data_IF_242975018658
#
_entry.id   IF_242975018658
#
_cell.length_a   1.000
_cell.length_b   1.000
_cell.length_c   1.000
_cell.angle_alpha   90.00
_cell.angle_beta   90.00
_cell.angle_gamma   90.00
#
_symmetry.space_group_name_H-M   'P 1'
#
loop_
_entity.id
_entity.type
_entity.pdbx_description
1 polymer ?
#
# COMPACT_ATOMS: atom_id res chain seq x y z
N UNK A 1 -0.41 15.40 -66.36
CA UNK A 1 -0.74 14.59 -65.44
C UNK A 1 -2.48 14.16 -64.40
N UNK A 2 -2.94 13.04 -64.79
CA UNK A 2 -4.55 13.21 -64.72
C UNK A 2 -5.03 13.40 -63.63
N UNK A 3 -6.18 14.36 -63.53
CA UNK A 3 -6.63 14.70 -62.25
C UNK A 3 -7.18 13.65 -61.18
N UNK A 4 -7.33 12.30 -61.71
CA UNK A 4 -7.62 11.40 -61.02
C UNK A 4 -6.02 10.82 -60.44
N UNK A 5 -5.10 10.98 -60.86
CA UNK A 5 -3.61 10.63 -60.38
C UNK A 5 -3.51 11.25 -58.79
N UNK A 6 -3.94 12.57 -59.08
CA UNK A 6 -3.89 13.48 -58.05
C UNK A 6 -5.05 13.13 -57.16
N UNK A 7 -5.79 13.16 -57.20
CA UNK A 7 -6.95 12.66 -56.30
C UNK A 7 -6.85 11.43 -55.47
N UNK A 8 -6.30 10.64 -55.94
CA UNK A 8 -5.68 9.06 -55.33
C UNK A 8 -4.32 9.63 -54.44
N UNK A 9 -3.12 10.24 -55.22
CA UNK A 9 -2.43 10.52 -53.87
C UNK A 9 -2.99 11.71 -52.62
N UNK A 10 -3.75 12.00 -53.08
CA UNK A 10 -4.35 12.72 -51.32
C UNK A 10 -5.17 12.52 -50.90
N UNK A 11 -5.64 11.41 -50.98
CA UNK A 11 -6.80 10.22 -50.45
C UNK A 11 -5.74 9.56 -50.22
N UNK A 12 -4.93 8.97 -50.22
CA UNK A 12 -3.74 8.44 -50.18
C UNK A 12 -3.03 9.09 -48.76
N UNK A 13 -2.56 9.71 -48.96
CA UNK A 13 -1.77 10.54 -47.29
C UNK A 13 -2.71 11.20 -46.60
N UNK A 14 -4.10 11.52 -46.77
CA UNK A 14 -5.22 11.78 -45.88
C UNK A 14 -5.77 10.61 -44.65
N UNK A 15 -5.38 9.20 -45.66
CA UNK A 15 -5.96 7.77 -45.07
C UNK A 15 -4.26 7.61 -43.94
N UNK A 16 -3.28 7.92 -44.64
CA UNK A 16 -2.16 7.67 -43.81
C UNK A 16 -2.41 8.74 -42.94
N UNK A 17 -2.40 10.14 -42.75
CA UNK A 17 -2.35 10.52 -41.60
C UNK A 17 -3.33 10.20 -40.84
N UNK A 18 -5.03 10.25 -41.17
CA UNK A 18 -5.62 9.57 -40.47
C UNK A 18 -5.40 8.34 -39.57
N UNK A 19 -4.71 7.50 -39.90
CA UNK A 19 -4.20 6.22 -39.68
C UNK A 19 -2.68 6.36 -38.81
N UNK A 20 -2.25 7.34 -38.64
CA UNK A 20 -1.17 8.22 -37.71
C UNK A 20 -1.40 8.68 -36.60
N UNK A 21 -2.80 9.79 -36.90
CA UNK A 21 -3.42 10.05 -36.08
C UNK A 21 -4.39 9.48 -34.75
N UNK A 22 -4.63 8.01 -35.71
CA UNK A 22 -5.37 7.04 -34.70
C UNK A 22 -4.74 6.50 -33.45
N UNK A 23 -3.17 6.48 -34.19
CA UNK A 23 -2.67 5.42 -33.16
C UNK A 23 -1.64 6.68 -31.70
N UNK A 24 -2.13 7.40 -31.82
CA UNK A 24 -2.08 8.45 -30.26
C UNK A 24 -3.45 8.13 -29.39
N UNK A 25 -3.62 6.72 -29.01
CA UNK A 25 -4.19 6.33 -28.15
C UNK A 25 -3.51 7.23 -26.84
N UNK A 26 -3.97 8.65 -26.73
CA UNK A 26 -3.22 9.28 -25.25
C UNK A 26 -3.20 8.52 -23.92
N UNK A 27 -2.52 7.64 -23.88
CA UNK A 27 -2.33 6.75 -22.69
C UNK A 27 -2.65 7.51 -21.43
N UNK A 28 -3.81 7.11 -21.00
CA UNK A 28 -4.59 8.17 -19.49
C UNK A 28 -3.72 7.75 -18.40
N UNK A 29 -3.38 8.59 -17.73
CA UNK A 29 -2.27 8.45 -16.22
C UNK A 29 -3.45 7.65 -15.25
N UNK A 30 -2.75 6.46 -15.10
CA UNK A 30 -4.01 6.02 -14.54
C UNK A 30 -4.20 6.43 -12.73
N UNK A 31 -5.32 6.07 -12.10
CA UNK A 31 -6.13 7.03 -11.20
C UNK A 31 -5.59 6.24 -9.74
N UNK A 32 -4.37 5.89 -9.83
CA UNK A 32 -3.79 5.16 -8.59
C UNK A 32 -3.42 6.03 -7.18
N UNK A 33 -3.53 5.57 -6.34
CA UNK A 33 -3.11 6.88 -5.37
C UNK A 33 -1.98 6.29 -4.12
N UNK A 34 -1.57 5.09 -4.34
CA UNK A 34 -0.24 5.04 -3.52
C UNK A 34 0.88 5.19 -4.85
N UNK A 35 0.89 4.60 -5.63
CA UNK A 35 1.98 4.27 -6.93
C UNK A 35 1.56 5.35 -7.75
N UNK A 36 2.85 6.08 -8.06
CA UNK A 36 3.09 7.14 -9.08
C UNK A 36 2.66 7.06 -10.29
N UNK A 37 1.46 7.85 -10.44
CA UNK A 37 1.00 7.74 -11.58
C UNK A 37 1.34 7.85 -12.90
N UNK A 38 2.35 9.02 -12.61
CA UNK A 38 3.35 9.55 -13.70
C UNK A 38 4.44 8.59 -14.04
N UNK A 39 5.22 8.22 -13.38
CA UNK A 39 6.09 7.27 -13.06
C UNK A 39 5.59 5.45 -14.06
N UNK A 40 4.19 5.70 -13.54
CA UNK A 40 3.68 4.29 -14.50
C UNK A 40 3.33 4.45 -15.82
N UNK A 41 2.98 5.65 -16.09
CA UNK A 41 3.15 6.54 -17.36
C UNK A 41 4.21 6.46 -18.18
N UNK A 42 5.05 6.81 -17.81
CA UNK A 42 6.53 7.10 -18.33
C UNK A 42 7.24 5.44 -18.50
N UNK A 43 7.13 4.58 -18.29
CA UNK A 43 7.83 3.31 -17.31
C UNK A 43 6.75 2.65 -18.07
N UNK A 44 5.42 2.71 -18.85
CA UNK A 44 5.10 1.98 -19.98
C UNK A 44 5.15 2.70 -21.44
N UNK A 45 5.84 4.04 -21.24
CA UNK A 45 6.48 4.59 -22.57
C UNK A 45 7.84 3.90 -22.79
N UNK A 46 8.68 3.49 -21.10
CA UNK A 46 10.12 3.66 -21.99
C UNK A 46 9.94 1.32 -22.18
N UNK A 47 9.17 0.68 -21.83
CA UNK A 47 8.45 -0.30 -22.11
C UNK A 47 8.18 -0.20 -23.77
N UNK A 48 7.27 0.50 -24.04
CA UNK A 48 6.82 0.38 -25.43
C UNK A 48 8.00 0.79 -26.34
N UNK A 49 8.81 1.76 -26.07
CA UNK A 49 10.12 1.89 -27.36
C UNK A 49 11.20 1.30 -26.95
N UNK A 50 11.11 0.16 -26.34
CA UNK A 50 12.09 -1.01 -26.48
C UNK A 50 13.11 -0.72 -25.12
N UNK A 51 13.01 -0.45 -24.22
CA UNK A 51 14.22 0.09 -23.28
C UNK A 51 14.34 -1.12 -22.06
N UNK A 52 15.85 -1.76 -22.56
CA UNK A 52 16.33 -2.81 -22.16
C UNK A 52 15.85 -3.50 -20.78
N UNK A 53 16.01 -2.14 -19.88
CA UNK A 53 15.78 -2.17 -18.43
C UNK A 53 14.66 -2.31 -18.30
N UNK A 54 13.68 -1.69 -18.52
CA UNK A 54 12.54 -2.14 -18.44
C UNK A 54 12.04 -3.32 -18.91
N UNK A 55 12.25 -3.54 -20.15
CA UNK A 55 11.76 -4.79 -20.65
C UNK A 55 12.11 -6.03 -19.21
N UNK A 56 13.25 -5.83 -19.09
CA UNK A 56 13.84 -7.33 -18.14
C UNK A 56 12.65 -6.86 -16.47
N UNK A 57 12.74 -5.84 -16.57
CA UNK A 57 11.97 -5.52 -15.27
C UNK A 57 10.77 -6.03 -15.26
N UNK A 58 9.92 -5.72 -16.70
CA UNK A 58 8.49 -6.31 -16.97
C UNK A 58 8.50 -8.02 -17.09
N UNK A 59 9.70 -8.42 -17.80
CA UNK A 59 9.47 -9.63 -17.59
C UNK A 59 9.35 -10.72 -16.32
N UNK A 60 10.51 -10.02 -15.13
CA UNK A 60 10.50 -10.12 -13.92
C UNK A 60 9.22 -10.43 -13.14
N UNK A 61 8.32 -8.93 -13.95
CA UNK A 61 6.99 -8.80 -13.70
C UNK A 61 5.71 -9.60 -13.82
N UNK A 62 6.31 -10.37 -14.92
CA UNK A 62 5.05 -11.17 -15.62
C UNK A 62 5.59 -12.77 -15.05
N UNK A 63 6.92 -13.16 -15.06
CA UNK A 63 6.75 -14.67 -14.45
C UNK A 63 6.38 -14.51 -13.00
N UNK A 64 6.45 -13.62 -12.22
CA UNK A 64 5.59 -13.49 -10.70
C UNK A 64 4.48 -13.25 -11.02
N UNK A 65 3.66 -12.77 -12.41
CA UNK A 65 2.06 -12.80 -12.46
C UNK A 65 1.67 -14.15 -12.62
N UNK A 66 2.51 -14.45 -13.19
CA UNK A 66 2.34 -15.76 -13.63
C UNK A 66 2.49 -17.00 -12.69
N UNK A 67 2.90 -17.49 -12.00
CA UNK A 67 2.52 -17.95 -10.85
C UNK A 67 1.73 -17.56 -9.40
N UNK A 68 0.98 -16.35 -9.85
CA UNK A 68 0.02 -16.06 -8.98
C UNK A 68 -1.10 -16.69 -9.54
N UNK A 69 -1.51 -16.99 -10.79
CA UNK A 69 -2.88 -17.23 -11.67
C UNK A 69 -2.95 -18.57 -11.36
N UNK A 70 -2.32 -19.27 -10.65
CA UNK A 70 -1.98 -20.52 -9.82
C UNK A 70 -2.87 -20.23 -8.31
N UNK A 71 -2.84 -19.28 -7.77
CA UNK A 71 -3.14 -19.18 -6.40
C UNK A 71 -4.80 -18.98 -5.98
N UNK A 72 -4.81 -20.05 -5.23
CA UNK A 72 -6.59 -20.61 -5.06
C UNK A 72 -7.35 -19.33 -4.63
N UNK A 73 -8.41 -18.72 -4.91
CA UNK A 73 -8.95 -18.03 -3.92
C UNK A 73 -9.03 -17.45 -2.75
N UNK A 74 -8.56 -16.35 -1.86
CA UNK A 74 -8.41 -16.14 -0.60
C UNK A 74 -10.24 -15.75 0.09
N UNK A 75 -9.93 -16.55 1.18
CA UNK A 75 -11.28 -16.00 1.97
C UNK A 75 -11.45 -15.99 3.13
N UNK A 76 -12.17 -15.53 4.32
CA UNK A 76 -11.97 -15.55 5.37
C UNK A 76 -13.13 -16.69 5.85
N UNK A 77 -14.08 -17.19 5.08
CA UNK A 77 -14.92 -18.44 5.73
C UNK A 77 -14.25 -19.56 6.06
N UNK A 78 -13.02 -20.34 5.42
CA UNK A 78 -12.19 -21.20 5.59
C UNK A 78 -11.63 -21.86 6.95
N UNK A 79 -11.48 -20.34 7.64
CA UNK A 79 -10.90 -20.56 9.26
C UNK A 79 -11.60 -22.01 10.11
N UNK A 80 -11.28 -22.36 10.52
CA UNK A 80 -11.12 -23.60 11.92
C UNK A 80 -12.19 -23.07 12.77
N UNK A 81 -11.39 -21.48 13.05
CA UNK A 81 -11.81 -21.03 14.28
C UNK A 81 -12.74 -20.10 14.57
N UNK A 82 -14.37 -20.25 14.47
CA UNK A 82 -15.21 -19.48 15.14
C UNK A 82 -14.90 -18.21 15.48
N UNK A 83 -15.39 -16.84 14.90
CA UNK A 83 -15.11 -15.55 15.74
C UNK A 83 -16.12 -15.61 16.75
N UNK A 84 -16.18 -14.72 17.49
CA UNK A 84 -16.67 -15.15 18.85
C UNK A 84 -18.09 -14.40 18.99
N UNK A 85 -18.49 -13.64 17.23
CA UNK A 85 -20.05 -13.91 16.74
C UNK A 85 -20.41 -14.88 16.62
N UNK A 86 -19.99 -15.89 16.10
CA UNK A 86 -20.29 -16.92 15.35
C UNK A 86 -20.15 -17.07 14.27
N UNK A 87 -20.26 -15.85 13.48
CA UNK A 87 -20.23 -15.67 11.81
C UNK A 87 -18.72 -16.01 11.11
N UNK A 88 -18.49 -16.93 10.18
CA UNK A 88 -17.30 -17.02 9.97
C UNK A 88 -16.87 -15.87 8.64
N UNK A 89 -18.05 -15.12 8.25
CA UNK A 89 -17.54 -13.63 7.46
C UNK A 89 -16.63 -12.82 8.16
N UNK A 90 -16.95 -12.86 9.58
CA UNK A 90 -16.36 -11.91 10.28
C UNK A 90 -14.27 -11.96 10.07
N UNK A 91 -13.91 -11.29 10.21
CA UNK A 91 -12.39 -11.21 9.89
C UNK A 91 -12.10 -11.49 11.64
N UNK A 92 -11.09 -12.66 11.64
CA UNK A 92 -10.42 -12.98 13.22
C UNK A 92 -9.13 -13.04 13.53
N UNK A 93 -8.27 -12.57 13.93
CA UNK A 93 -7.25 -12.62 14.32
C UNK A 93 -6.59 -12.62 15.71
N UNK A 94 -5.69 -13.56 16.11
CA UNK A 94 -4.81 -13.43 17.17
C UNK A 94 -4.09 -11.48 17.73
N UNK A 95 -3.48 -11.36 18.72
CA UNK A 95 -2.70 -10.00 18.38
C UNK A 95 -1.21 -10.93 18.61
N UNK A 96 -0.33 -10.66 17.79
CA UNK A 96 0.98 -11.66 17.01
C UNK A 96 1.83 -11.70 18.76
N UNK A 97 1.75 -10.66 19.25
CA UNK A 97 2.82 -10.58 20.37
C UNK A 97 2.20 -10.94 22.08
N UNK A 98 1.48 -11.47 21.69
CA UNK A 98 0.37 -11.99 23.29
C UNK A 98 0.68 -13.34 23.82
N UNK A 99 1.18 -13.53 24.31
CA UNK A 99 1.54 -15.41 24.61
C UNK A 99 0.45 -15.96 26.07
N UNK A 100 0.75 -16.91 26.28
CA UNK A 100 0.19 -17.68 27.59
C UNK A 100 1.23 -17.05 28.83
N UNK A 101 0.44 -16.73 29.87
CA UNK A 101 0.84 -16.71 31.33
C UNK A 101 1.31 -17.79 32.19
N UNK A 102 2.76 -18.44 31.89
CA UNK A 102 3.20 -19.37 32.43
C UNK A 102 2.70 -19.55 34.29
N UNK A 103 2.42 -18.38 34.74
CA UNK A 103 2.40 -18.99 35.80
C UNK A 103 0.57 -18.59 36.39
N UNK A 104 0.02 -18.70 35.23
CA UNK A 104 -1.63 -19.31 35.38
C UNK A 104 -1.53 -20.65 35.07
N UNK A 105 -2.82 -21.23 35.58
CA UNK A 105 -3.26 -22.72 35.33
C UNK A 105 -3.25 -22.89 33.92
N UNK A 106 -4.37 -22.10 33.41
CA UNK A 106 -5.05 -22.35 32.22
C UNK A 106 -4.14 -21.24 31.22
N UNK A 107 -3.11 -20.58 31.40
CA UNK A 107 -1.87 -19.50 30.53
C UNK A 107 -2.97 -18.38 30.19
N UNK A 108 -3.51 -17.80 30.90
CA UNK A 108 -4.50 -16.94 30.66
C UNK A 108 -4.82 -15.48 32.21
N UNK A 109 -4.98 -14.22 31.47
CA UNK A 109 -4.74 -13.41 30.74
C UNK A 109 -3.82 -13.83 29.70
N UNK A 110 -3.57 -13.51 28.48
CA UNK A 110 -2.49 -13.72 27.65
C UNK A 110 -1.21 -12.39 28.58
N UNK A 111 -0.04 -12.21 27.92
CA UNK A 111 0.74 -10.74 28.40
C UNK A 111 1.47 -11.01 27.26
N UNK A 112 1.77 -9.62 27.23
CA UNK A 112 2.55 -8.73 26.02
C UNK A 112 4.00 -9.17 26.15
N UNK A 113 4.67 -9.42 24.93
CA UNK A 113 6.49 -9.59 24.48
C UNK A 113 6.63 -8.81 23.51
N UNK A 114 6.86 -7.68 23.33
CA UNK A 114 7.14 -6.98 22.48
C UNK A 114 7.76 -7.54 20.98
N UNK A 115 7.77 -7.64 19.93
CA UNK A 115 8.66 -7.63 18.83
C UNK A 115 8.56 -9.98 19.15
N UNK A 116 7.91 -10.23 19.34
CA UNK A 116 7.98 -11.71 19.61
C UNK A 116 6.47 -12.68 19.54
N UNK A 117 6.92 -13.22 18.23
CA UNK A 117 5.31 -13.49 17.36
C UNK A 117 5.27 -14.71 18.18
N UNK A 118 4.12 -14.50 18.74
CA UNK A 118 3.48 -16.31 19.06
C UNK A 118 2.83 -16.95 17.98
N UNK A 119 3.51 -18.08 17.67
CA UNK A 119 3.15 -19.13 16.52
C UNK A 119 1.43 -19.46 17.11
N UNK A 120 1.11 -19.54 17.75
CA UNK A 120 -0.52 -19.92 17.74
C UNK A 120 -1.52 -18.72 16.86
N UNK A 121 -0.87 -17.27 17.21
CA UNK A 121 -2.13 -16.25 16.86
C UNK A 121 -1.18 -16.10 14.95
N UNK A 122 -1.02 -17.11 14.69
CA UNK A 122 -0.99 -17.46 12.58
C UNK A 122 -1.73 -18.77 12.58
N UNK A 123 -2.03 -19.64 13.50
CA UNK A 123 -3.06 -20.40 13.23
C UNK A 123 -5.05 -19.78 12.16
N UNK A 124 -5.01 -18.77 12.50
CA UNK A 124 -5.99 -18.20 11.86
C UNK A 124 -4.97 -17.12 10.97
N UNK A 125 -5.88 -17.38 9.22
CA UNK A 125 -5.16 -17.27 8.28
C UNK A 125 -5.26 -15.82 7.90
N UNK A 126 -6.75 -15.47 8.59
CA UNK A 126 -7.05 -14.24 7.63
C UNK A 126 -6.31 -12.88 7.46
N UNK A 127 -4.95 -12.53 8.21
CA UNK A 127 -4.43 -11.56 8.30
C UNK A 127 -3.42 -12.16 7.11
N UNK A 128 -2.81 -13.32 6.82
CA UNK A 128 -2.18 -13.28 5.60
C UNK A 128 -3.05 -13.41 4.23
N UNK A 129 -4.23 -13.87 4.84
CA UNK A 129 -4.82 -13.27 3.87
C UNK A 129 -5.37 -12.07 2.63
N UNK A 130 -5.22 -11.42 3.71
CA UNK A 130 -5.71 -9.90 3.99
C UNK A 130 -4.16 -9.58 3.01
N UNK A 131 -2.43 -10.15 3.11
CA UNK A 131 -1.81 -9.37 2.50
C UNK A 131 -1.28 -10.18 1.61
N UNK A 132 -2.03 -11.38 1.26
CA UNK A 132 -1.43 -12.18 0.11
C UNK A 132 -2.66 -11.85 -1.33
N UNK A 133 -3.53 -11.48 -0.83
CA UNK A 133 -4.62 -10.98 -1.45
C UNK A 133 -4.30 -9.49 -2.03
N UNK A 134 -3.67 -8.61 -1.01
CA UNK A 134 -3.43 -7.07 -1.76
C UNK A 134 -2.33 -6.94 -2.58
N UNK A 135 -0.80 -7.96 -2.30
CA UNK A 135 -0.11 -7.99 -2.97
C UNK A 135 -0.64 -8.60 -4.29
N UNK A 136 -0.97 -9.65 -4.76
CA UNK A 136 -1.75 -10.52 -5.53
C UNK A 136 -2.16 -9.41 -6.66
N UNK A 137 -3.21 -8.65 -5.92
CA UNK A 137 -3.91 -7.61 -6.70
C UNK A 137 -2.90 -6.35 -7.17
N UNK A 138 -2.08 -6.24 -6.36
CA UNK A 138 -1.34 -4.90 -7.06
C UNK A 138 -0.34 -5.79 -8.26
N UNK A 139 0.02 -6.82 -8.05
CA UNK A 139 1.09 -7.25 -8.73
C UNK A 139 0.04 -7.65 -10.04
N UNK A 140 -1.18 -8.41 -10.20
CA UNK A 140 -2.23 -8.80 -11.22
C UNK A 140 -2.06 -7.17 -12.07
N UNK A 141 -2.94 -6.59 -11.67
CA UNK A 141 -3.39 -4.96 -11.96
C UNK A 141 -2.25 -4.25 -12.28
N UNK A 142 -0.59 -4.38 -11.79
CA UNK A 142 0.42 -3.78 -12.81
C UNK A 142 0.48 -4.39 -13.91
N UNK A 143 0.80 -5.65 -13.82
CA UNK A 143 0.79 -6.59 -14.94
C UNK A 143 -0.01 -6.89 -16.27
N UNK A 144 -1.18 -6.55 -15.65
CA UNK A 144 -2.16 -5.82 -16.98
C UNK A 144 -2.24 -4.72 -17.01
N UNK A 145 -1.84 -3.98 -16.69
CA UNK A 145 -1.77 -2.30 -16.76
C UNK A 145 -0.24 -2.37 -18.37
N UNK A 146 0.61 -2.62 -17.82
CA UNK A 146 1.75 -3.06 -18.87
C UNK A 146 1.56 -3.82 -19.92
N UNK A 147 1.16 -5.22 -19.78
CA UNK A 147 1.18 -6.15 -20.42
C UNK A 147 -0.22 -5.81 -21.77
N UNK A 148 -1.34 -5.52 -21.24
CA UNK A 148 -3.16 -5.23 -21.30
C UNK A 148 -3.34 -6.74 -21.39
N UNK A 149 -2.74 -7.80 -21.42
CA UNK A 149 -3.04 -8.93 -21.21
C UNK A 149 -4.38 -9.95 -19.90
N UNK A 150 -5.37 -9.70 -20.35
CA UNK A 150 -6.24 -9.95 -19.73
C UNK A 150 -6.27 -11.37 -19.00
N UNK A 151 -5.79 -12.21 -19.07
CA UNK A 151 -5.53 -13.37 -17.91
C UNK A 151 -5.29 -12.80 -16.39
N UNK A 152 -4.75 -11.35 -16.45
CA UNK A 152 -3.95 -11.58 -15.56
C UNK A 152 -5.52 -10.19 -14.76
N UNK A 153 -6.24 -9.36 -15.28
CA UNK A 153 -7.21 -8.89 -14.87
C UNK A 153 -8.28 -9.72 -14.71
N UNK A 154 -9.00 -11.24 -14.87
CA UNK A 154 -9.36 -12.00 -14.70
C UNK A 154 -9.19 -12.85 -13.60
N UNK A 155 -7.91 -12.88 -13.12
CA UNK A 155 -7.79 -13.74 -11.89
C UNK A 155 -7.66 -12.88 -11.18
N UNK A 156 -7.26 -11.65 -11.32
CA UNK A 156 -7.73 -10.42 -10.12
C UNK A 156 -9.37 -10.15 -9.30
N UNK A 157 -9.95 -10.10 -10.99
CA UNK A 157 -11.75 -10.31 -10.79
C UNK A 157 -11.80 -11.64 -10.24
N UNK A 158 -11.79 -12.59 -10.39
CA UNK A 158 -11.37 -13.53 -9.45
C UNK A 158 -11.54 -13.42 -8.26
N UNK A 159 -9.98 -12.94 -7.70
CA UNK A 159 -9.99 -13.32 -5.92
C UNK A 159 -10.32 -12.05 -5.92
N UNK A 160 -10.90 -10.89 -6.27
CA UNK A 160 -11.89 -9.76 -5.36
C UNK A 160 -13.12 -10.16 -5.48
N UNK A 161 -14.17 -10.61 -6.54
CA UNK A 161 -15.11 -11.28 -5.87
C UNK A 161 -15.28 -12.52 -4.93
N UNK A 162 -14.38 -13.07 -4.48
CA UNK A 162 -14.39 -14.34 -3.63
C UNK A 162 -14.37 -13.31 -2.30
N UNK A 163 -13.15 -12.28 -2.29
CA UNK A 163 -12.78 -12.00 -1.35
C UNK A 163 -14.27 -10.77 -0.28
N UNK A 164 -14.65 -10.20 -1.90
CA UNK A 164 -15.52 -8.49 -1.08
C UNK A 164 -16.71 -8.58 -1.53
N UNK A 165 -17.09 -9.48 -2.78
CA UNK A 165 -18.59 -9.55 -3.20
C UNK A 165 -19.00 -11.00 -2.99
N UNK A 166 -19.05 -12.03 -3.15
CA UNK A 166 -19.82 -13.52 -3.29
C UNK A 166 -19.93 -13.34 -1.95
N UNK A 167 -21.68 -13.58 -1.88
CA UNK A 167 -22.19 -13.39 -0.76
C UNK A 167 -21.99 -14.90 0.11
N UNK A 168 -21.16 -16.26 -0.36
CA UNK A 168 -20.94 -17.12 0.01
C UNK A 168 -19.86 -17.09 0.96
N UNK A 169 -18.66 -16.18 0.23
CA UNK A 169 -17.14 -15.91 0.84
C UNK A 169 -16.69 -14.56 1.30
N UNK A 170 -17.75 -14.00 1.30
CA UNK A 170 -16.77 -12.32 1.35
C UNK A 170 -16.89 -11.95 2.90
N UNK A 171 -15.43 -11.13 3.28
CA UNK A 171 -15.39 -10.59 4.02
C UNK A 171 -16.16 -9.39 4.59
N UNK A 172 -16.87 -9.40 6.11
CA UNK A 172 -17.79 -8.36 6.32
C UNK A 172 -17.18 -7.05 6.35
N UNK A 173 -17.62 -5.87 6.35
CA UNK A 173 -16.32 -4.69 5.66
C UNK A 173 -16.34 -4.02 7.66
N UNK A 174 -15.58 -4.83 8.75
CA UNK A 174 -15.35 -4.61 9.83
C UNK A 174 -13.83 -5.54 10.12
N UNK A 175 -13.23 -5.04 11.41
CA UNK A 175 -12.58 -5.86 12.59
C UNK A 175 -12.72 -5.60 13.73
N UNK A 176 -14.25 -6.13 13.51
CA UNK A 176 -14.50 -6.20 15.32
C UNK A 176 -13.69 -7.11 16.09
N UNK A 177 -13.25 -8.45 15.06
CA UNK A 177 -12.50 -9.55 16.48
C UNK A 177 -11.16 -9.05 15.61
N UNK A 178 -10.54 -8.31 15.38
CA UNK A 178 -9.58 -8.13 14.80
C UNK A 178 -8.61 -8.27 15.94
N UNK A 179 -7.46 -8.96 16.04
CA UNK A 179 -6.42 -8.72 16.83
C UNK A 179 -6.46 -9.10 18.54
N UNK A 180 -7.59 -10.06 18.55
CA UNK A 180 -8.33 -10.53 20.00
C UNK A 180 -6.80 -11.04 20.74
N UNK A 181 -7.29 -10.82 22.32
CA UNK A 181 -6.12 -11.18 23.22
C UNK A 181 -6.87 -12.25 24.24
N UNK A 182 -6.16 -13.55 24.37
CA UNK A 182 -7.51 -14.43 24.79
C UNK A 182 -7.40 -14.33 26.79
N UNK A 183 -8.36 -14.17 27.26
CA UNK A 183 -8.68 -13.41 28.44
C UNK A 183 -8.56 -12.52 28.39
N UNK A 184 -8.27 -11.43 27.60
CA UNK A 184 -8.56 -10.17 27.62
C UNK A 184 -9.94 -9.49 27.02
N UNK A 185 -9.66 -9.55 25.39
CA UNK A 185 -10.72 -8.69 24.89
C UNK A 185 -11.02 -9.92 23.43
N UNK A 186 -11.98 -9.50 22.68
CA UNK A 186 -12.56 -10.56 21.45
C UNK A 186 -12.11 -9.59 20.42
N UNK A 187 -11.63 -8.13 20.01
CA UNK A 187 -10.57 -7.65 19.27
C UNK A 187 -10.88 -6.36 19.76
N UNK A 188 -9.61 -5.53 18.89
CA UNK A 188 -9.04 -3.66 19.16
C UNK A 188 -8.59 -3.26 18.47
N UNK A 189 -8.48 -2.01 18.48
CA UNK A 189 -8.27 -1.03 17.36
C UNK A 189 -6.29 -1.01 16.57
N UNK A 190 -5.57 -1.84 17.45
CA UNK A 190 -4.46 -2.13 16.82
C UNK A 190 -4.52 -3.13 15.55
N UNK A 191 -5.65 -4.15 15.45
CA UNK A 191 -6.00 -4.50 13.94
C UNK A 191 -5.83 -3.81 12.98
N UNK A 192 -6.09 -2.75 12.99
CA UNK A 192 -6.40 -2.06 11.96
C UNK A 192 -4.83 -1.54 11.31
N UNK A 193 -4.39 -1.95 11.71
CA UNK A 193 -2.61 -2.15 11.29
C UNK A 193 -2.63 -3.53 10.00
N UNK A 194 -3.90 -4.78 9.98
CA UNK A 194 -3.78 -5.84 9.49
C UNK A 194 -4.33 -5.58 8.10
N UNK A 195 -4.92 -4.69 8.02
CA UNK A 195 -5.67 -4.28 6.70
C UNK A 195 -4.94 -2.95 5.66
N UNK A 196 -3.74 -2.28 6.75
CA UNK A 196 -2.91 -1.60 5.91
C UNK A 196 -2.70 -1.71 4.71
N UNK A 197 -2.30 -3.04 3.88
CA UNK A 197 -1.95 -3.50 2.66
C UNK A 197 -3.52 -3.11 1.66
N UNK A 198 -4.32 -2.89 1.97
CA UNK A 198 -5.69 -2.79 1.20
C UNK A 198 -5.61 -1.79 0.47
N UNK A 199 -4.80 -1.02 0.88
CA UNK A 199 -4.29 0.85 -0.07
C UNK A 199 -3.54 0.24 -1.47
N UNK A 200 -2.93 -0.55 -1.21
CA UNK A 200 -1.84 -0.95 -2.46
C UNK A 200 -2.91 -2.15 -3.63
N UNK A 201 -3.80 -2.79 -2.82
CA UNK A 201 -5.04 -3.65 -3.04
C UNK A 201 -5.85 -2.64 -4.53
N UNK A 202 -6.20 -1.52 -3.51
CA UNK A 202 -6.99 -0.29 -4.51
C UNK A 202 -6.46 0.03 -5.53
N UNK A 203 -4.77 0.30 -5.48
CA UNK A 203 -4.17 0.73 -6.71
C UNK A 203 -4.52 -0.46 -7.84
N UNK A 204 -3.67 -1.97 -7.81
CA UNK A 204 -4.09 -2.60 -8.30
C UNK A 204 -5.56 -2.87 -9.20
N UNK A 205 -6.89 -2.78 -7.74
CA UNK A 205 -8.00 -2.80 -8.73
C UNK A 205 -8.26 -1.23 -9.71
N UNK A 206 -7.56 0.04 -9.27
CA UNK A 206 -7.59 0.91 -10.64
C UNK A 206 -6.84 0.76 -11.65
N UNK A 207 -5.90 -0.69 -12.00
CA UNK A 207 -5.13 -0.26 -12.70
C UNK A 207 -5.80 -1.74 -13.91
N UNK A 208 -6.40 -2.44 -13.35
CA UNK A 208 -7.60 -3.35 -14.28
C UNK A 208 -8.97 -2.93 -14.31
N UNK A 209 -9.62 -1.38 -14.45
CA UNK A 209 -10.31 -0.88 -14.52
C UNK A 209 -10.57 -0.35 -15.85
N UNK A 210 -11.47 -1.13 -16.40
CA UNK A 210 -12.09 -0.95 -17.67
C UNK A 210 -11.45 -2.27 -19.07
N UNK A 211 -10.71 -3.17 -17.74
CA UNK A 211 -10.62 -4.78 -18.49
C UNK A 211 -11.84 -5.22 -19.08
N UNK A 212 -11.97 -6.35 -20.12
CA UNK A 212 -13.21 -6.93 -20.09
C UNK A 212 -13.66 -7.44 -18.76
N UNK A 213 -12.95 -8.13 -17.83
CA UNK A 213 -12.78 -8.85 -16.63
C UNK A 213 -13.73 -7.88 -15.60
N UNK A 214 -13.28 -7.17 -15.66
CA UNK A 214 -13.49 -6.16 -14.66
C UNK A 214 -14.74 -5.14 -14.43
N UNK A 215 -15.91 -5.67 -14.20
CA UNK A 215 -16.89 -4.80 -14.74
C UNK A 215 -17.25 -3.86 -13.99
N UNK A 216 -18.33 -2.90 -14.72
CA UNK A 216 -18.37 -1.61 -13.35
C UNK A 216 -19.32 -1.84 -12.62
N UNK A 217 -20.51 -2.72 -12.59
CA UNK A 217 -20.85 -3.36 -11.53
C UNK A 217 -20.02 -4.13 -9.93
N UNK A 218 -18.85 -5.03 -10.87
CA UNK A 218 -17.87 -5.36 -9.58
C UNK A 218 -17.45 -3.82 -9.17
N UNK A 219 -16.89 -3.34 -10.11
CA UNK A 219 -16.80 -1.61 -9.22
C UNK A 219 -17.11 -0.97 -8.46
N UNK A 220 -18.43 -0.90 -8.49
CA UNK A 220 -19.50 -0.92 -7.48
C UNK A 220 -19.21 -1.16 -6.24
N UNK A 221 -19.29 -2.51 -6.26
CA UNK A 221 -19.80 -3.48 -5.41
C UNK A 221 -18.74 -3.56 -4.33
N UNK A 222 -17.31 -3.37 -5.03
CA UNK A 222 -16.72 -2.86 -3.98
C UNK A 222 -16.15 -1.53 -3.83
N UNK A 223 -16.12 -0.90 -4.22
CA UNK A 223 -16.51 1.07 -3.77
C UNK A 223 -17.42 0.51 -3.16
N UNK A 224 -18.91 0.19 -3.12
CA UNK A 224 -19.70 -0.28 -1.39
C UNK A 224 -19.00 -0.85 -0.29
N UNK A 225 -18.25 -2.07 -0.30
CA UNK A 225 -17.86 -2.35 0.65
C UNK A 225 -16.74 -2.01 1.25
N UNK A 226 -16.13 -0.94 0.38
CA UNK A 226 -14.95 0.54 1.29
C UNK A 226 -15.68 1.14 1.68
N UNK A 227 -16.41 1.66 1.07
CA UNK A 227 -17.39 2.69 1.72
C UNK A 227 -17.81 2.71 3.07
N UNK A 228 -18.87 1.46 3.05
CA UNK A 228 -19.06 0.53 4.47
C UNK A 228 -18.09 0.31 6.14
N UNK A 229 -16.49 -0.04 5.20
CA UNK A 229 -15.50 -0.48 6.10
C UNK A 229 -14.99 0.94 6.28
N UNK A 230 -14.41 1.32 5.65
CA UNK A 230 -14.26 3.33 6.02
C UNK A 230 -15.31 3.81 7.40
N UNK A 231 -16.61 3.81 6.84
CA UNK A 231 -17.64 4.60 7.81
C UNK A 231 -17.71 3.59 9.09
N UNK A 232 -17.56 2.54 9.00
CA UNK A 232 -17.05 1.27 10.30
C UNK A 232 -15.91 1.88 11.06
N UNK A 233 -14.76 2.40 10.47
CA UNK A 233 -13.31 2.80 11.02
C UNK A 233 -13.95 4.27 11.56
N UNK A 234 -14.65 5.24 10.87
CA UNK A 234 -15.24 6.88 11.64
C UNK A 234 -15.56 6.54 12.80
N UNK A 235 -16.69 4.87 12.89
CA UNK A 235 -17.93 5.60 13.60
C UNK A 235 -17.84 4.79 14.96
N UNK A 236 -17.52 3.47 14.41
CA UNK A 236 -16.91 2.23 15.77
C UNK A 236 -16.35 2.82 16.71
N UNK A 237 -16.59 2.04 18.08
CA UNK A 237 -15.61 2.09 19.30
C UNK A 237 -14.32 1.51 18.83
N UNK A 238 -13.94 1.05 17.99
CA UNK A 238 -12.53 0.27 17.71
C UNK A 238 -11.91 1.18 16.95
N UNK A 239 -12.72 1.62 15.62
CA UNK A 239 -12.05 2.35 15.07
C UNK A 239 -11.92 3.43 15.27
N UNK A 240 -12.58 4.51 16.29
CA UNK A 240 -12.41 5.83 17.23
C UNK A 240 -11.09 5.89 17.98
N UNK A 241 -10.93 4.15 18.48
CA UNK A 241 -9.49 4.16 19.13
C UNK A 241 -8.39 3.94 18.19
N UNK A 242 -8.68 3.44 17.35
CA UNK A 242 -7.32 3.56 16.30
C UNK A 242 -6.90 5.15 15.86
N UNK A 243 -7.78 6.14 15.52
CA UNK A 243 -7.29 7.16 15.47
C UNK A 243 -6.53 7.71 16.47
N UNK A 244 -6.19 7.33 17.59
CA UNK A 244 -5.94 7.59 18.90
C UNK A 244 -4.12 7.17 18.76
N UNK A 245 -3.52 6.41 18.40
CA UNK A 245 -3.02 5.78 18.44
C UNK A 245 -1.80 6.83 17.46
N UNK A 246 -0.63 7.22 18.24
CA UNK A 246 0.61 8.44 18.48
C UNK A 246 1.72 8.08 17.17
N UNK A 247 2.05 6.37 17.21
CA UNK A 247 3.01 5.42 16.62
C UNK A 247 2.55 5.68 15.52
N UNK A 248 3.69 5.16 14.64
CA UNK A 248 2.76 4.43 12.50
C UNK A 248 1.55 3.71 12.49
N UNK A 249 1.08 3.34 13.99
CA UNK A 249 0.13 2.62 13.62
C UNK A 249 -1.12 3.82 13.02
N UNK A 250 -0.77 5.24 13.68
CA UNK A 250 -1.92 6.09 13.73
C UNK A 250 -1.49 6.67 11.76
N UNK A 251 0.00 6.43 11.71
CA UNK A 251 0.33 7.15 10.28
C UNK A 251 -0.57 5.76 9.38
N UNK A 252 -0.84 4.66 9.65
CA UNK A 252 -1.20 3.80 8.67
C UNK A 252 -3.02 3.76 8.74
N UNK A 253 -3.22 4.36 9.80
CA UNK A 253 -5.04 5.03 9.76
C UNK A 253 -5.32 5.29 9.27
N UNK A 254 -4.45 6.49 9.23
CA UNK A 254 -4.79 7.60 8.05
C UNK A 254 -4.50 7.91 6.83
N UNK A 255 -3.45 6.78 6.29
CA UNK A 255 -3.42 6.21 4.71
C UNK A 255 -4.50 5.44 4.37
N UNK A 256 -5.03 4.61 5.38
CA UNK A 256 -6.77 3.76 4.88
C UNK A 256 -7.17 4.56 4.65
N UNK A 257 -7.99 5.51 5.84
CA UNK A 257 -8.89 6.56 5.93
C UNK A 257 -8.76 7.58 4.56
N UNK A 258 -7.37 7.70 4.09
CA UNK A 258 -7.54 8.76 2.94
C UNK A 258 -7.80 8.07 1.74
N UNK A 259 -6.99 7.10 1.44
CA UNK A 259 -7.44 6.38 0.26
C UNK A 259 -8.81 5.11 0.08
N UNK A 260 -9.50 5.04 1.43
CA UNK A 260 -10.53 4.45 1.23
C UNK A 260 -11.52 6.17 0.89
N UNK A 261 -11.24 7.56 1.26
CA UNK A 261 -12.60 8.19 0.80
C UNK A 261 -12.19 8.20 -0.94
N UNK A 262 -11.04 8.11 -0.85
CA UNK A 262 -10.61 8.99 -1.96
C UNK A 262 -11.51 7.70 -3.37
N UNK A 263 -11.20 6.64 -3.18
CA UNK A 263 -11.59 5.53 -3.72
C UNK A 263 -13.26 5.37 -3.46
N UNK A 264 -14.07 5.93 -2.63
CA UNK A 264 -15.49 6.11 -2.95
C UNK A 264 -15.66 7.48 -3.35
N UNK A 265 -15.11 8.23 -3.87
CA UNK A 265 -15.17 9.68 -4.53
C UNK A 265 -15.04 10.63 -3.57
N UNK A 266 -14.55 10.65 -2.55
CA UNK A 266 -14.79 11.85 -1.22
C UNK A 266 -13.67 12.34 -1.16
N UNK A 267 -13.07 13.13 -2.35
CA UNK A 267 -11.57 13.88 -2.41
C UNK A 267 -12.09 15.37 -1.28
N UNK A 268 -13.15 15.94 -1.31
CA UNK A 268 -13.07 16.81 -0.09
C UNK A 268 -12.90 16.52 1.28
N UNK A 269 -13.74 14.94 1.78
CA UNK A 269 -13.27 14.95 3.25
C UNK A 269 -11.95 14.36 3.03
N UNK A 270 -11.09 13.63 2.09
CA UNK A 270 -10.04 13.12 2.12
C UNK A 270 -8.64 14.41 2.26
N UNK A 271 -9.31 15.88 1.41
CA UNK A 271 -8.47 16.94 1.78
C UNK A 271 -8.90 17.34 3.10
N UNK A 272 -9.67 17.63 3.53
CA UNK A 272 -9.78 18.05 4.93
C UNK A 272 -9.32 17.25 6.38
N UNK A 273 -9.72 16.10 6.31
CA UNK A 273 -9.10 14.93 7.28
C UNK A 273 -7.36 15.33 7.06
N UNK A 274 -6.74 15.42 5.62
CA UNK A 274 -5.67 15.45 6.01
C UNK A 274 -5.01 16.79 6.88
N UNK A 275 -5.72 17.80 6.40
CA UNK A 275 -5.65 19.12 6.96
C UNK A 275 -5.84 19.25 8.58
N UNK A 276 -6.99 18.76 8.79
CA UNK A 276 -7.07 18.96 10.30
C UNK A 276 -6.36 17.71 11.38
N UNK A 277 -6.30 16.44 10.89
CA UNK A 277 -5.77 15.11 11.59
C UNK A 277 -4.59 15.15 11.12
N UNK A 278 -3.99 15.10 10.13
CA UNK A 278 -2.59 14.29 9.87
C UNK A 278 -1.52 15.16 9.75
N UNK A 279 -1.84 16.29 9.46
CA UNK A 279 -0.20 17.50 9.51
C UNK A 279 0.18 17.33 10.95
N UNK A 280 -1.11 17.56 12.20
CA UNK A 280 -0.70 18.03 13.34
C UNK A 280 0.27 16.41 13.52
N UNK A 281 -0.04 15.50 13.30
CA UNK A 281 0.72 14.22 14.07
C UNK A 281 2.63 14.41 13.83
N UNK A 282 2.67 15.26 12.91
CA UNK A 282 4.38 15.47 12.70
C UNK A 282 4.61 16.00 14.09
N UNK A 283 3.84 16.53 14.72
CA UNK A 283 4.72 17.33 15.91
C UNK A 283 4.70 16.48 17.41
N UNK A 284 4.10 15.31 16.87
CA UNK A 284 4.01 14.28 17.60
C UNK A 284 4.49 12.95 17.82
N UNK A 285 4.95 12.60 16.36
CA UNK A 285 5.77 12.02 16.19
C UNK A 285 7.02 11.95 15.92
N UNK A 286 7.59 13.29 15.25
CA UNK A 286 9.23 13.82 15.06
C UNK A 286 9.17 14.40 16.41
N UNK A 287 10.57 14.24 16.58
CA UNK A 287 11.19 15.19 17.37
C UNK A 287 12.46 16.45 16.28
N UNK A 288 12.48 17.30 17.24
CA UNK A 288 13.43 18.77 16.42
C UNK A 288 14.17 18.21 15.69
N UNK A 289 14.87 16.98 15.99
CA UNK A 289 16.20 16.53 15.11
C UNK A 289 15.88 15.80 13.95
N UNK A 290 14.71 15.27 13.73
CA UNK A 290 14.20 14.56 13.18
C UNK A 290 13.60 12.71 13.71
N UNK A 291 14.45 12.84 14.80
CA UNK A 291 13.98 11.20 15.49
C UNK A 291 12.25 10.82 15.59
N UNK A 292 12.05 9.58 15.93
CA UNK A 292 10.42 9.13 16.27
C UNK A 292 10.92 8.82 17.42
N UNK A 293 10.17 9.37 18.27
CA UNK A 293 10.93 9.03 19.81
C UNK A 293 9.84 7.54 20.11
N UNK A 294 8.58 7.53 19.74
CA UNK A 294 7.55 6.66 20.04
C UNK A 294 8.23 4.93 19.23
N UNK A 295 8.80 5.01 18.05
CA UNK A 295 9.35 4.05 17.41
C UNK A 295 10.70 3.55 17.56
N UNK A 296 11.85 4.25 18.39
CA UNK A 296 12.81 4.22 19.07
C UNK A 296 12.73 3.62 20.08
N UNK A 297 11.72 3.32 20.80
CA UNK A 297 10.72 2.60 22.27
C UNK A 297 11.02 1.34 21.94
N UNK A 298 11.14 0.75 20.66
CA UNK A 298 10.14 -0.60 20.35
C UNK A 298 11.59 -1.62 20.13
N UNK A 299 11.43 -2.74 20.72
CA UNK A 299 12.04 -3.89 20.66
C UNK A 299 12.91 -3.73 19.01
N UNK A 300 11.71 -3.51 17.94
CA UNK A 300 12.42 -3.05 16.52
C UNK A 300 12.52 -1.84 15.94
N UNK A 301 13.58 -1.20 16.29
CA UNK A 301 12.92 0.06 16.38
C UNK A 301 13.25 0.87 15.28
N UNK A 302 14.71 -0.14 14.09
CA UNK A 302 15.16 0.25 13.26
C UNK A 302 14.18 -0.17 12.19
N UNK A 303 13.17 -1.32 12.20
CA UNK A 303 11.83 -1.91 11.43
C UNK A 303 10.76 -0.49 11.31
N UNK A 304 10.88 0.31 12.78
CA UNK A 304 9.27 0.91 12.84
C UNK A 304 9.48 2.24 12.56
N UNK A 305 10.90 2.63 12.64
CA UNK A 305 11.57 4.08 11.98
C UNK A 305 11.31 3.92 10.51
N UNK A 306 11.61 2.65 9.96
CA UNK A 306 11.43 3.00 8.95
C UNK A 306 10.16 2.97 8.12
N UNK A 307 9.15 1.74 8.61
CA UNK A 307 7.65 1.50 8.43
C UNK A 307 7.49 2.44 8.92
N UNK A 308 7.43 3.73 9.68
CA UNK A 308 6.66 5.14 9.76
C UNK A 308 7.22 6.33 8.86
N UNK A 309 7.90 6.22 8.15
CA UNK A 309 8.68 7.08 7.57
C UNK A 309 8.17 6.58 5.66
N UNK A 310 8.03 5.31 5.86
CA UNK A 310 7.47 5.13 4.73
C UNK A 310 6.01 5.34 4.85
N UNK A 311 5.01 5.26 5.45
CA UNK A 311 3.75 5.73 5.81
C UNK A 311 3.56 6.85 5.52
N UNK A 312 4.30 8.07 5.63
CA UNK A 312 4.55 9.39 5.98
C UNK A 312 4.61 9.61 4.43
N UNK A 313 5.72 9.04 3.69
CA UNK A 313 5.74 9.34 2.33
C UNK A 313 4.53 8.69 1.28
N UNK A 314 3.60 8.24 1.96
CA UNK A 314 2.45 7.46 1.72
C UNK A 314 1.04 8.23 1.49
N UNK A 315 1.50 9.13 2.70
CA UNK A 315 0.18 10.32 3.21
C UNK A 315 0.82 11.49 2.30
N UNK A 316 1.90 12.00 2.30
CA UNK A 316 2.54 12.74 1.04
C UNK A 316 2.22 12.55 -0.46
N UNK A 317 1.99 11.41 -0.97
CA UNK A 317 1.23 11.02 -2.30
C UNK A 317 0.05 11.30 -2.40
N UNK A 318 -0.63 11.08 -0.90
CA UNK A 318 -1.89 11.05 -1.09
C UNK A 318 -2.21 12.96 -1.19
N UNK A 319 -0.95 13.47 -0.28
CA UNK A 319 -1.67 15.06 -0.20
C UNK A 319 -1.57 15.58 -1.61
N UNK A 320 -0.36 15.00 -2.18
CA UNK A 320 -0.16 15.95 -3.94
C UNK A 320 -1.48 14.86 -4.66
N UNK A 321 -2.90 14.21 -4.65
CA UNK A 321 -3.54 13.86 -4.99
C UNK A 321 -4.59 15.33 -4.62
N UNK A 322 -4.67 14.99 -3.08
CA UNK A 322 -5.98 15.91 -2.55
C UNK A 322 -5.33 17.78 -3.02
N UNK A 323 -4.33 17.94 -3.36
CA UNK A 323 -3.64 19.63 -3.40
C UNK A 323 -3.26 19.85 -1.80
N UNK A 324 -2.83 18.85 -1.08
CA UNK A 324 -1.84 19.51 0.18
C UNK A 324 -0.28 18.56 0.32
N UNK A 325 0.21 19.93 0.25
CA UNK A 325 1.96 19.45 0.92
C UNK A 325 2.41 19.35 1.63
N UNK A 326 2.11 17.82 1.88
CA UNK A 326 2.58 16.92 3.19
C UNK A 326 4.48 17.08 3.46
N UNK A 327 5.08 16.47 1.76
CA UNK A 327 6.33 16.75 1.73
C UNK A 327 7.43 18.06 1.89
N UNK A 328 6.77 19.08 1.91
CA UNK A 328 7.43 20.51 2.15
C UNK A 328 6.88 21.03 3.61
N UNK A 329 5.84 20.27 4.06
CA UNK A 329 5.31 20.98 5.21
C UNK A 329 6.31 20.69 6.30
N UNK A 330 6.08 21.86 7.14
CA UNK A 330 6.76 22.00 8.60
C UNK A 330 5.79 22.73 9.40
N UNK A 331 5.74 22.01 10.56
CA UNK A 331 5.07 22.63 11.92
C UNK A 331 5.45 23.76 12.36
N UNK A 332 5.12 24.95 13.26
CA UNK A 332 5.31 25.54 13.61
C UNK A 332 6.57 25.25 15.00
N UNK A 333 6.76 24.05 15.55
CA UNK A 333 7.90 23.95 15.96
C UNK A 333 9.40 23.63 15.44
N UNK A 334 8.92 23.73 13.63
CA UNK A 334 10.08 23.12 12.90
C UNK A 334 10.17 21.83 12.05
N UNK A 335 9.35 21.36 12.98
CA UNK A 335 9.44 19.14 12.74
C UNK A 335 8.98 19.02 11.23
N UNK A 336 9.86 18.38 10.44
CA UNK A 336 8.65 17.99 9.03
C UNK A 336 9.42 16.61 8.95
N UNK A 337 8.80 15.84 7.53
CA UNK A 337 8.91 15.12 7.17
C UNK A 337 10.29 14.53 6.29
N UNK A 338 11.29 15.68 6.19
CA UNK A 338 12.43 15.58 5.38
C UNK A 338 13.35 15.40 6.47
N UNK A 339 13.43 16.02 7.66
CA UNK A 339 14.35 15.97 9.09
C UNK A 339 14.13 14.78 9.49
N UNK A 340 12.92 13.71 9.48
CA UNK A 340 12.68 12.19 9.96
C UNK A 340 13.82 11.30 8.97
N UNK A 341 13.66 12.15 7.21
CA UNK A 341 14.28 10.80 6.33
C UNK A 341 15.95 11.14 6.54
N UNK A 342 15.90 12.50 6.53
CA UNK A 342 17.81 12.68 7.18
C UNK A 342 18.51 12.17 8.50
N UNK A 343 17.67 12.13 9.44
CA UNK A 343 17.99 11.81 10.63
C UNK A 343 18.09 10.19 10.24
N UNK A 344 17.52 9.22 9.55
CA UNK A 344 17.94 8.02 9.70
C UNK A 344 19.45 8.02 8.57
N UNK A 345 19.53 8.69 7.62
CA UNK A 345 20.40 8.63 6.35
C UNK A 345 21.90 8.44 7.27
N UNK A 346 22.24 8.75 8.48
CA UNK A 346 23.79 8.43 8.85
C UNK A 346 24.00 7.27 9.44
N UNK A 347 22.81 6.37 9.63
CA UNK A 347 22.46 5.22 10.22
C UNK A 347 22.70 4.62 9.11
N UNK A 348 21.80 4.68 7.78
CA UNK A 348 21.69 3.85 6.28
C UNK A 348 23.41 3.97 5.75
N UNK A 349 23.83 5.04 5.89
CA UNK A 349 24.77 5.15 5.24
C UNK A 349 25.93 4.27 5.86
N UNK A 350 25.94 3.76 7.06
CA UNK A 350 27.05 3.51 8.13
C UNK A 350 28.22 4.19 8.43
N UNK A 351 27.78 5.65 8.79
CA UNK A 351 28.05 6.79 9.05
C UNK A 351 27.95 6.88 11.27
N UNK A 352 27.39 6.30 10.84
CA UNK A 352 26.45 6.13 12.71
C UNK A 352 26.13 4.79 12.93
N UNK A 353 26.32 3.84 13.73
CA UNK A 353 26.10 2.79 14.64
C UNK A 353 24.44 2.95 14.82
N UNK A 354 23.69 1.53 14.62
CA UNK A 354 22.11 1.69 15.27
C UNK A 354 22.58 1.11 16.36
N UNK A 355 22.31 2.20 18.08
CA UNK A 355 22.41 2.32 19.29
C UNK A 355 21.27 2.20 19.75
N UNK A 356 19.95 1.56 19.41
CA UNK A 356 18.73 1.28 19.43
C UNK A 356 18.26 -0.12 19.55
N UNK A 357 17.48 -0.25 20.34
CA UNK A 357 17.01 -1.75 20.22
C UNK A 357 16.71 -2.42 18.72
N UNK A 358 16.88 -3.17 18.08
CA UNK A 358 16.79 -4.32 17.26
C UNK A 358 16.73 -5.56 17.58
N UNK A 359 15.96 -6.02 17.90
CA UNK A 359 15.74 -7.49 18.44
C UNK A 359 16.35 -8.65 17.03
N UNK A 360 16.49 -8.04 15.43
CA UNK A 360 16.65 -8.91 14.58
C UNK A 360 17.60 -7.85 14.33
N UNK A 361 18.68 -8.46 12.86
CA UNK A 361 19.15 -7.92 12.35
C UNK A 361 18.95 -6.41 11.67
N UNK A 362 19.77 -5.24 11.75
CA UNK A 362 19.65 -4.06 11.23
C UNK A 362 19.80 -4.26 9.62
N UNK A 363 18.55 -4.30 9.12
CA UNK A 363 18.57 -4.05 7.47
C UNK A 363 19.02 -2.97 6.92
N UNK A 364 20.06 -2.29 6.80
CA UNK A 364 20.22 -0.67 6.10
C UNK A 364 19.38 -0.60 4.54
N UNK A 365 19.38 -1.70 3.83
CA UNK A 365 18.86 -1.41 2.47
C UNK A 365 17.45 -1.23 2.04
N UNK A 366 16.60 -0.94 3.53
CA UNK A 366 15.12 -0.53 3.85
C UNK A 366 15.10 1.15 3.33
N UNK A 367 15.99 1.95 3.58
CA UNK A 367 16.02 3.02 3.40
C UNK A 367 16.43 3.74 1.90
N UNK A 368 16.71 2.15 1.24
CA UNK A 368 17.18 2.26 -0.41
C UNK A 368 15.67 3.28 -1.16
N UNK A 369 14.78 2.34 -0.90
CA UNK A 369 13.44 3.11 -1.60
C UNK A 369 13.13 4.26 -0.43
N UNK A 370 13.47 4.85 0.37
CA UNK A 370 12.99 5.59 1.30
C UNK A 370 13.73 7.47 0.43
N UNK A 371 15.11 6.97 0.28
CA UNK A 371 15.99 7.98 -0.43
C UNK A 371 15.94 8.08 -1.67
N UNK A 372 15.56 7.05 -2.39
CA UNK A 372 14.82 7.37 -4.01
C UNK A 372 13.82 8.06 -4.10
N UNK A 373 12.50 7.77 -3.26
CA UNK A 373 11.84 8.77 -3.76
C UNK A 373 11.62 10.09 -3.00
N UNK A 374 11.99 10.10 -2.16
CA UNK A 374 12.40 11.60 -1.51
C UNK A 374 13.62 12.65 -2.43
N UNK A 375 14.56 11.97 -3.05
CA UNK A 375 15.32 12.46 -3.57
C UNK A 375 15.02 13.53 -5.15
N UNK A 376 14.25 13.46 -6.17
CA UNK A 376 13.48 14.12 -6.60
C UNK A 376 12.66 15.34 -5.95
N UNK A 377 12.05 15.18 -4.84
CA UNK A 377 11.36 16.24 -3.84
C UNK A 377 12.42 17.06 -3.31
N UNK A 378 13.29 16.53 -2.41
CA UNK A 378 14.15 17.49 -1.60
C UNK A 378 15.26 18.30 -2.28
N UNK A 379 15.78 17.37 -3.52
CA UNK A 379 17.05 17.23 -4.18
C UNK A 379 18.37 17.43 -3.36
N UNK A 380 18.16 16.71 -1.77
CA UNK A 380 18.81 16.73 -1.20
C UNK A 380 20.69 16.01 -1.93
N UNK A 381 21.84 17.05 -1.42
CA UNK A 381 22.99 16.42 -1.95
C UNK A 381 23.09 15.08 -0.92
N UNK A 382 23.04 14.75 -0.06
CA UNK A 382 23.31 13.95 0.43
C UNK A 382 23.01 12.52 0.48
N UNK A 383 21.31 12.81 0.11
CA UNK A 383 20.69 11.60 -0.26
C UNK A 383 21.45 11.09 -1.82
N UNK A 384 21.56 12.33 -2.85
CA UNK A 384 21.90 12.05 -4.00
C UNK A 384 23.53 11.22 -3.93
N UNK A 385 24.46 11.31 -3.09
CA UNK A 385 25.58 10.94 -2.47
C UNK A 385 25.17 9.37 -1.99
N UNK A 386 24.08 9.45 -1.16
CA UNK A 386 23.72 7.95 -0.62
C UNK A 386 23.60 7.09 -1.08
N UNK A 387 23.19 7.42 -3.07
CA UNK A 387 22.67 6.42 -3.71
C UNK A 387 23.90 6.77 -4.42
N UNK A 388 24.56 7.35 -5.13
CA UNK A 388 25.53 7.02 -6.47
C UNK A 388 26.00 5.95 -6.33
N UNK A 389 26.37 5.30 -4.89
CA UNK A 389 26.94 3.64 -4.83
C UNK A 389 26.13 2.74 -4.62
N UNK A 390 24.95 2.79 -4.68
CA UNK A 390 23.96 2.02 -4.79
C UNK A 390 23.33 1.07 -5.99
N UNK A 391 23.62 0.00 -6.36
CA UNK A 391 22.98 -1.03 -7.58
C UNK A 391 22.26 -0.91 -7.28
N UNK A 392 21.46 -1.17 -8.47
CA UNK A 392 20.13 -1.74 -8.85
C UNK A 392 20.56 -3.31 -8.88
N UNK A 393 19.85 -4.04 -7.32
CA UNK A 393 19.75 -5.05 -7.36
C UNK A 393 18.30 -5.74 -7.91
N UNK A 394 18.61 -7.25 -8.19
CA UNK A 394 17.49 -7.91 -9.29
C UNK A 394 16.26 -7.18 -7.87
N UNK A 395 15.84 -7.22 -7.03
CA UNK A 395 14.80 -6.61 -6.02
C UNK A 395 14.37 -5.37 -6.61
N UNK A 396 15.34 -4.56 -6.89
CA UNK A 396 15.19 -2.98 -7.20
C UNK A 396 14.97 -2.84 -8.27
N UNK A 397 14.78 -4.26 -9.18
CA UNK A 397 14.53 -3.91 -10.86
C UNK A 397 12.61 -3.87 -11.12
N UNK A 398 12.37 -4.58 -10.25
CA UNK A 398 10.53 -4.88 -9.59
C UNK A 398 10.08 -3.28 -9.00
N UNK A 399 11.20 -3.13 -8.36
CA UNK A 399 10.58 -1.42 -7.69
C UNK A 399 11.01 -0.45 -8.71
N UNK A 400 11.09 -0.62 -10.30
CA UNK A 400 11.63 0.42 -11.15
C UNK A 400 10.32 0.41 -11.26
N UNK A 401 9.29 -0.19 -11.79
CA UNK A 401 8.52 -0.34 -12.58
C UNK A 401 7.12 -0.32 -11.48
N UNK A 402 7.18 0.26 -9.98
CA UNK A 402 5.95 0.43 -8.81
C UNK A 402 6.44 1.52 -8.77
#
# INVERSE_FOLDING_TARGET
>A
MSFTKLLHKITLILVLEIVLVANICADTTPLTFILDRELLKRNKYEIRTGNEIYLTALSDLVLAADNVLNNPPYTVVNKTIIPPSGNKHDYFSLAPYWWPDPTKRNGRPYKQKDGRTNPEANVIKDKFYVASLSKDIQLLGLTYYYTEDEKYARKATELLRVFFIDRATRMNPNLNYGQAILGVNDGRSVALIETQHFVNLIDGVQLVAGSDSWTPKDHEALTNWFSQFYKWMLNSSIGKEGIKSDNNIGTYYDIQIITYALFTENKSFAKSYLINNVMKRIDVQFDKDGSQPLELKRTKSWTYCIKNIRGWMMLANLGAVTGVDIWNYRTSSGKSLEQGILWLLPYAAGDKKWDYEEIRSVNLDWFIPIARTSLPVYKNVRLASYLSHKTLTSRSKKELLM
#
